data_IF_117126265269
#
_entry.id   IF_117126265269
#
_cell.length_a   1.000
_cell.length_b   1.000
_cell.length_c   1.000
_cell.angle_alpha   90.00
_cell.angle_beta   90.00
_cell.angle_gamma   90.00
#
_symmetry.space_group_name_H-M   'P 1'
#
loop_
_entity.id
_entity.type
_entity.pdbx_description
1 polymer ?
#
# COMPACT_ATOMS: atom_id res chain seq x y z
N UNK A 1 14.28 11.53 -19.98
CA UNK A 1 14.60 10.50 -20.45
C UNK A 1 14.99 9.12 -19.26
N UNK A 2 13.92 8.67 -19.32
CA UNK A 2 14.10 7.49 -18.28
C UNK A 2 14.76 6.04 -18.59
N UNK A 3 16.17 6.38 -18.60
CA UNK A 3 16.95 4.83 -19.18
C UNK A 3 16.46 3.86 -18.50
N UNK A 4 15.88 2.66 -18.82
CA UNK A 4 14.79 1.73 -19.09
C UNK A 4 15.77 0.57 -18.07
N UNK A 5 17.49 0.53 -17.84
CA UNK A 5 18.04 -0.28 -16.96
C UNK A 5 19.69 0.50 -16.98
N UNK A 6 20.28 0.77 -15.37
CA UNK A 6 21.17 0.69 -15.33
C UNK A 6 22.64 0.36 -16.07
N UNK A 7 22.57 -0.73 -16.93
CA UNK A 7 23.38 -1.19 -18.21
C UNK A 7 23.41 -0.54 -19.23
N UNK A 8 22.43 0.51 -19.39
CA UNK A 8 22.39 1.58 -20.65
C UNK A 8 22.65 2.95 -20.40
N UNK A 9 22.23 3.30 -18.69
CA UNK A 9 22.28 4.84 -18.32
C UNK A 9 23.96 5.07 -19.03
N UNK A 10 24.30 6.41 -19.22
CA UNK A 10 24.77 7.42 -20.03
C UNK A 10 25.29 8.28 -19.32
N UNK A 11 24.83 7.98 -17.94
CA UNK A 11 24.96 9.72 -17.08
C UNK A 11 25.99 8.71 -16.12
N UNK A 12 26.11 7.51 -16.04
CA UNK A 12 26.97 6.46 -14.62
C UNK A 12 28.41 6.41 -15.40
N UNK A 13 29.48 6.73 -14.57
CA UNK A 13 30.76 5.71 -14.96
C UNK A 13 31.06 4.17 -14.93
N UNK A 14 31.44 3.99 -15.48
CA UNK A 14 31.66 2.51 -15.79
C UNK A 14 31.85 1.68 -14.38
N UNK A 15 32.35 2.15 -13.43
CA UNK A 15 32.44 1.66 -12.00
C UNK A 15 31.09 2.06 -11.26
N UNK A 16 30.92 3.20 -11.48
CA UNK A 16 29.28 2.99 -10.75
C UNK A 16 28.29 2.48 -11.49
N UNK A 17 28.13 2.12 -13.03
CA UNK A 17 27.48 1.14 -13.77
C UNK A 17 27.56 -0.16 -12.92
N UNK A 18 28.93 -0.81 -12.74
CA UNK A 18 29.03 -2.16 -12.09
C UNK A 18 28.95 -2.02 -10.68
N UNK A 19 28.91 -0.85 -9.53
CA UNK A 19 28.80 -0.63 -8.44
C UNK A 19 26.57 -1.20 -8.52
N UNK A 20 26.14 -0.08 -8.90
CA UNK A 20 24.45 -0.55 -9.33
C UNK A 20 24.47 -1.58 -9.37
N UNK A 21 25.10 -2.23 -10.37
CA UNK A 21 24.47 -3.66 -11.06
C UNK A 21 25.11 -4.65 -10.20
N UNK A 22 25.99 -4.80 -9.21
CA UNK A 22 26.44 -5.60 -8.38
C UNK A 22 25.79 -5.38 -7.09
N UNK A 23 24.75 -4.41 -6.61
CA UNK A 23 23.98 -4.08 -5.60
C UNK A 23 22.26 -4.46 -6.38
N UNK A 24 22.33 -4.87 -7.18
CA UNK A 24 21.00 -5.10 -8.02
C UNK A 24 20.95 -6.68 -8.02
N UNK A 25 22.21 -7.27 -8.26
CA UNK A 25 22.32 -8.79 -8.62
C UNK A 25 22.36 -8.80 -6.56
N UNK A 26 22.93 -8.52 -6.54
CA UNK A 26 23.23 -8.95 -4.64
C UNK A 26 21.60 -8.88 -4.14
N UNK A 27 20.95 -7.83 -4.98
CA UNK A 27 18.96 -7.68 -3.99
C UNK A 27 18.28 -8.56 -4.62
N UNK A 28 19.14 -9.26 -5.64
CA UNK A 28 18.01 -10.45 -5.96
C UNK A 28 17.08 -10.07 -7.25
N UNK A 29 17.27 -8.85 -6.88
CA UNK A 29 16.39 -7.46 -7.84
C UNK A 29 16.91 -7.64 -9.69
N UNK A 30 17.73 -8.22 -10.16
CA UNK A 30 18.36 -8.42 -11.71
C UNK A 30 17.69 -9.51 -11.99
N UNK A 31 16.85 -8.84 -12.90
CA UNK A 31 16.45 -9.08 -14.67
C UNK A 31 18.44 -8.75 -14.91
N UNK A 32 18.89 -9.86 -14.81
CA UNK A 32 20.07 -9.38 -15.49
C UNK A 32 20.09 -10.35 -16.80
N UNK A 33 19.21 -10.79 -17.54
CA UNK A 33 19.08 -10.67 -18.41
C UNK A 33 18.12 -10.09 -19.57
N UNK A 34 17.70 -9.34 -20.59
CA UNK A 34 16.73 -9.00 -21.16
C UNK A 34 15.43 -9.47 -21.22
N UNK A 35 14.80 -9.80 -20.13
CA UNK A 35 13.35 -9.97 -20.27
C UNK A 35 12.60 -9.35 -21.37
N UNK A 36 11.85 -9.85 -22.40
CA UNK A 36 11.04 -9.23 -23.23
C UNK A 36 9.82 -9.64 -22.30
N UNK A 37 8.68 -8.77 -22.75
CA UNK A 37 7.30 -8.56 -22.10
C UNK A 37 6.75 -9.78 -22.92
N UNK A 38 6.44 -10.88 -22.29
CA UNK A 38 5.49 -12.53 -22.10
C UNK A 38 4.17 -12.04 -21.65
N UNK A 39 3.19 -12.39 -22.10
CA UNK A 39 2.06 -12.49 -22.08
C UNK A 39 1.49 -13.42 -20.25
N UNK A 40 2.52 -14.34 -20.60
CA UNK A 40 3.03 -15.19 -19.22
C UNK A 40 2.89 -14.46 -17.74
N UNK A 41 3.14 -13.28 -17.81
CA UNK A 41 3.53 -12.35 -16.34
C UNK A 41 2.74 -12.21 -15.78
N UNK A 42 1.65 -11.43 -17.19
CA UNK A 42 0.55 -10.87 -16.65
C UNK A 42 -0.53 -11.58 -16.04
N UNK A 43 -1.04 -13.16 -16.37
CA UNK A 43 -1.43 -14.11 -16.22
C UNK A 43 -1.15 -14.48 -14.49
N UNK A 44 0.52 -14.79 -14.94
CA UNK A 44 0.66 -15.15 -13.17
C UNK A 44 0.66 -13.81 -12.15
N UNK A 45 0.73 -12.92 -12.56
CA UNK A 45 0.42 -11.79 -11.76
C UNK A 45 -0.79 -11.50 -11.23
N UNK A 46 -1.91 -11.58 -12.12
CA UNK A 46 -3.61 -11.17 -11.61
C UNK A 46 -3.96 -12.82 -11.16
N UNK A 47 -3.54 -14.08 -11.44
CA UNK A 47 -3.55 -15.38 -10.91
C UNK A 47 -3.06 -15.28 -8.93
N UNK A 48 -1.97 -14.32 -9.08
CA UNK A 48 -1.11 -14.48 -7.61
C UNK A 48 -2.55 -13.71 -6.46
N UNK A 49 -2.19 -14.40 -5.85
CA UNK A 49 -3.34 -14.66 -4.40
C UNK A 49 -2.85 -13.23 -3.97
N UNK A 50 -1.34 -12.90 -4.01
CA UNK A 50 -0.75 -11.63 -3.61
C UNK A 50 -1.28 -10.28 -3.89
N UNK A 51 -1.32 -10.58 -5.46
CA UNK A 51 -1.97 -9.20 -5.80
C UNK A 51 -3.48 -9.12 -5.38
N UNK A 52 -4.61 -10.12 -5.34
CA UNK A 52 -5.16 -9.86 -4.79
C UNK A 52 -5.69 -9.40 -3.32
N UNK A 53 -4.62 -9.89 -2.75
CA UNK A 53 -4.67 -9.38 -1.13
C UNK A 53 -4.28 -7.84 -1.23
N UNK A 54 -3.19 -7.89 -1.87
CA UNK A 54 -2.81 -6.23 -1.76
C UNK A 54 -3.90 -5.18 -2.47
N UNK A 55 -4.48 -5.46 -3.29
CA UNK A 55 -5.21 -5.06 -3.94
C UNK A 55 -6.88 -4.43 -2.71
N UNK A 56 -7.04 -5.25 -2.35
CA UNK A 56 -8.23 -5.27 -1.07
C UNK A 56 -7.17 -4.44 0.21
N UNK A 57 -6.08 -4.36 0.21
CA UNK A 57 -5.35 -3.75 1.05
C UNK A 57 -5.49 -2.25 0.60
N UNK A 58 -4.89 -2.49 -0.04
CA UNK A 58 -4.53 -0.68 -0.97
C UNK A 58 -6.32 -0.31 -1.24
N UNK A 59 -7.62 -1.14 -1.77
CA UNK A 59 -8.57 -0.44 -1.75
C UNK A 59 -9.27 0.10 -0.31
N UNK A 60 -8.86 -0.40 0.67
CA UNK A 60 -9.12 0.05 2.25
C UNK A 60 -8.60 1.21 2.89
N UNK A 61 -7.11 1.63 1.69
CA UNK A 61 -6.52 2.91 2.16
C UNK A 61 -7.36 4.05 1.41
N UNK A 62 -6.83 3.80 -0.09
CA UNK A 62 -7.56 4.12 -0.96
C UNK A 62 -8.71 5.41 -1.16
N UNK A 63 -9.79 3.74 -0.84
CA UNK A 63 -11.13 4.26 -1.02
C UNK A 63 -11.20 5.16 0.56
N UNK A 64 -10.50 5.12 1.63
CA UNK A 64 -10.64 5.84 2.46
C UNK A 64 -9.93 7.52 2.77
N UNK A 65 -9.17 7.08 1.84
CA UNK A 65 -8.38 8.63 1.19
C UNK A 65 -9.05 9.34 0.46
N UNK A 66 -9.80 8.91 -0.63
CA UNK A 66 -10.72 9.88 -1.49
C UNK A 66 -11.97 10.32 -0.24
N UNK A 67 -12.65 9.38 -0.37
CA UNK A 67 -13.82 9.93 0.48
C UNK A 67 -12.85 10.81 1.95
N UNK A 68 -12.07 10.30 2.28
CA UNK A 68 -11.15 11.89 3.35
C UNK A 68 -11.16 12.78 2.64
N UNK A 69 -10.33 13.09 1.59
CA UNK A 69 -10.58 14.22 0.70
C UNK A 69 -11.25 14.98 0.05
N UNK A 70 -11.85 14.56 -0.48
CA UNK A 70 -13.00 14.99 -0.90
C UNK A 70 -14.05 15.74 0.32
N UNK A 71 -14.36 15.40 1.26
CA UNK A 71 -15.28 15.34 1.95
C UNK A 71 -14.75 16.35 3.53
N UNK A 72 -13.39 16.16 3.35
CA UNK A 72 -13.13 17.17 4.78
C UNK A 72 -13.35 18.59 4.97
N UNK A 73 -12.86 19.32 3.80
CA UNK A 73 -13.55 20.69 3.86
C UNK A 73 -15.49 20.76 4.38
N UNK A 74 -15.92 19.70 3.99
CA UNK A 74 -17.43 20.06 4.06
C UNK A 74 -17.76 19.34 5.87
N UNK A 75 -16.83 18.01 6.11
CA UNK A 75 -16.81 17.63 7.44
C UNK A 75 -16.39 18.97 8.09
N UNK A 76 -15.66 19.74 8.17
CA UNK A 76 -15.04 20.99 9.08
C UNK A 76 -16.06 21.91 8.71
N UNK A 77 -16.45 22.50 7.77
CA UNK A 77 -17.59 23.00 7.83
C UNK A 77 -18.68 23.00 8.74
N UNK A 78 -19.46 21.62 8.70
CA UNK A 78 -20.64 21.20 9.82
C UNK A 78 -20.17 21.58 11.07
N UNK A 79 -18.56 21.88 11.46
CA UNK A 79 -18.18 21.91 12.97
C UNK A 79 -18.68 23.62 13.32
N UNK A 80 -19.11 24.36 12.08
CA UNK A 80 -19.80 25.83 12.32
C UNK A 80 -18.84 26.87 12.04
N UNK A 81 -17.62 26.27 11.21
CA UNK A 81 -16.59 26.92 10.48
C UNK A 81 -17.02 27.78 9.55
N UNK A 82 -16.66 29.06 9.03
CA UNK A 82 -16.89 29.49 7.47
C UNK A 82 -16.58 28.32 6.37
N UNK A 83 -17.17 28.56 4.93
CA UNK A 83 -16.55 27.67 4.04
C UNK A 83 -14.75 28.40 3.98
N UNK A 84 -14.32 28.99 3.93
CA UNK A 84 -13.16 29.81 3.79
C UNK A 84 -12.14 29.38 4.83
N UNK A 85 -12.37 29.43 6.35
CA UNK A 85 -11.85 29.01 6.99
C UNK A 85 -11.78 27.53 7.05
N UNK A 86 -12.55 27.13 6.81
CA UNK A 86 -12.86 25.41 6.57
C UNK A 86 -11.81 24.73 5.71
N UNK A 87 -11.70 24.89 4.69
CA UNK A 87 -10.86 24.82 3.70
C UNK A 87 -9.44 25.37 4.06
N UNK A 88 -8.82 26.67 4.73
CA UNK A 88 -7.93 26.59 5.57
C UNK A 88 -7.51 25.61 6.96
N UNK A 89 -8.68 25.59 7.47
CA UNK A 89 -8.51 23.90 8.86
C UNK A 89 -8.07 23.08 8.38
N UNK A 90 -8.34 22.63 6.86
CA UNK A 90 -8.02 20.95 6.13
C UNK A 90 -6.08 20.95 5.92
N UNK A 91 -5.57 22.34 5.87
CA UNK A 91 -4.27 22.31 5.83
C UNK A 91 -3.10 21.34 7.04
N UNK A 92 -3.34 22.08 8.23
CA UNK A 92 -2.69 20.91 9.32
C UNK A 92 -3.12 19.87 9.19
N UNK A 93 -4.39 18.70 9.25
CA UNK A 93 -4.17 17.62 9.10
C UNK A 93 -3.80 16.82 8.00
N UNK A 94 -3.44 17.52 7.37
CA UNK A 94 -2.84 17.47 5.90
C UNK A 94 -0.86 17.18 6.06
N UNK A 95 -0.74 18.20 6.70
CA UNK A 95 0.90 18.51 7.12
C UNK A 95 1.17 17.62 7.81
N UNK A 96 0.20 17.27 8.94
CA UNK A 96 0.70 16.38 10.14
C UNK A 96 0.87 14.61 9.36
N UNK A 97 -0.46 14.80 8.61
CA UNK A 97 -0.13 13.28 7.61
C UNK A 97 0.83 13.03 6.65
N UNK A 98 1.81 14.56 5.96
CA UNK A 98 3.16 14.14 5.31
C UNK A 98 4.30 13.48 6.15
N UNK A 99 4.07 14.31 7.59
CA UNK A 99 5.10 14.06 8.23
C UNK A 99 5.27 12.64 8.50
N UNK A 100 4.05 11.81 9.20
CA UNK A 100 3.58 10.57 9.78
C UNK A 100 4.31 10.32 8.51
N UNK A 101 3.84 10.37 7.46
CA UNK A 101 3.59 9.48 5.98
C UNK A 101 5.57 9.23 5.91
N UNK A 102 6.24 10.20 5.87
CA UNK A 102 7.55 10.30 6.02
C UNK A 102 8.38 9.38 7.29
N UNK A 103 7.66 9.60 8.10
CA UNK A 103 8.29 8.67 9.61
C UNK A 103 7.99 7.08 9.36
N UNK A 104 6.47 7.32 8.64
CA UNK A 104 6.16 5.25 8.36
C UNK A 104 6.91 4.97 7.54
N UNK A 105 7.53 5.80 6.55
CA UNK A 105 7.99 5.13 5.24
C UNK A 105 9.78 4.53 5.54
N UNK A 106 10.49 5.15 6.66
CA UNK A 106 11.39 5.55 7.05
C UNK A 106 11.51 4.01 8.23
N UNK A 107 10.41 3.99 9.11
CA UNK A 107 10.22 3.04 9.83
C UNK A 107 10.47 1.81 9.05
N UNK A 108 9.39 1.46 8.32
CA UNK A 108 8.77 0.47 7.45
C UNK A 108 10.28 -0.04 6.78
N UNK A 109 10.74 0.43 6.20
CA UNK A 109 11.77 0.86 5.37
C UNK A 109 12.92 0.18 6.36
N UNK A 110 13.28 0.36 7.28
CA UNK A 110 14.36 0.31 8.22
C UNK A 110 14.04 -1.32 9.13
N UNK A 111 12.85 -1.57 9.32
CA UNK A 111 12.31 -2.89 10.20
C UNK A 111 11.81 -4.20 9.45
N UNK A 112 11.67 -3.88 7.74
CA UNK A 112 10.96 -4.47 7.16
C UNK A 112 9.83 -5.48 7.40
N UNK A 113 9.45 -4.53 8.47
CA UNK A 113 7.88 -4.85 8.99
C UNK A 113 6.77 -4.43 8.75
N UNK A 114 6.91 -4.02 7.24
CA UNK A 114 5.43 -3.24 6.75
C UNK A 114 4.32 -3.12 7.08
N UNK A 115 3.75 -5.13 7.48
CA UNK A 115 2.76 -5.67 7.75
C UNK A 115 2.21 -4.79 8.88
N UNK A 116 3.45 -5.21 10.17
CA UNK A 116 2.89 -4.22 10.98
C UNK A 116 2.59 -2.47 11.34
N UNK A 117 3.45 -2.05 10.11
CA UNK A 117 3.21 -0.90 9.91
C UNK A 117 2.09 -0.47 10.17
N UNK A 118 1.29 -1.01 8.43
CA UNK A 118 0.02 -0.65 8.34
C UNK A 118 -0.86 -0.86 9.69
N UNK A 119 -1.11 -2.53 10.42
CA UNK A 119 -1.59 -2.60 10.87
C UNK A 119 -1.90 -1.56 12.36
N UNK A 120 -0.53 -1.21 13.04
CA UNK A 120 -0.23 -0.09 14.32
C UNK A 120 -0.82 1.17 13.49
N UNK A 121 -0.76 2.04 12.45
CA UNK A 121 -0.95 3.07 11.94
C UNK A 121 -2.74 2.85 10.94
N UNK A 122 -3.54 2.28 10.73
CA UNK A 122 -4.60 2.09 10.49
C UNK A 122 -5.44 1.81 12.06
N UNK A 123 -4.74 1.24 12.77
CA UNK A 123 -5.70 2.07 14.64
C UNK A 123 -5.58 3.23 14.59
N UNK A 124 -4.67 4.03 13.95
CA UNK A 124 -5.09 5.31 14.19
C UNK A 124 -6.41 6.19 13.37
N UNK A 125 -6.16 5.66 12.25
CA UNK A 125 -7.29 6.11 11.36
C UNK A 125 -8.51 5.87 11.93
N UNK A 126 -8.87 4.62 12.54
CA UNK A 126 -10.52 3.79 12.87
C UNK A 126 -10.68 4.59 14.60
N UNK A 127 -9.69 5.05 15.34
CA UNK A 127 -9.90 6.19 16.44
C UNK A 127 -10.09 7.28 15.80
N UNK A 128 -9.90 7.84 14.08
CA UNK A 128 -10.35 9.10 14.03
C UNK A 128 -11.63 9.32 13.36
N UNK A 129 -11.66 8.24 12.77
CA UNK A 129 -13.20 7.83 12.27
C UNK A 129 -14.44 7.34 13.44
N UNK A 130 -13.79 6.97 14.34
CA UNK A 130 -14.92 6.89 15.57
C UNK A 130 -14.82 8.15 16.48
N UNK A 131 -13.96 8.94 16.60
CA UNK A 131 -14.33 10.27 17.36
C UNK A 131 -15.60 10.87 16.65
N UNK A 132 -14.94 11.25 15.36
CA UNK A 132 -15.40 11.47 13.76
C UNK A 132 -17.49 10.83 13.97
N UNK A 133 -18.14 9.67 14.50
CA UNK A 133 -18.77 9.08 14.63
C UNK A 133 -19.25 9.36 16.04
N UNK A 134 -18.25 9.17 17.07
CA UNK A 134 -19.51 9.08 18.48
C UNK A 134 -18.96 10.21 19.23
N UNK A 135 -18.44 11.77 18.67
CA UNK A 135 -18.56 12.80 18.92
C UNK A 135 -19.23 13.67 18.27
N UNK A 136 -20.74 14.47 19.04
CA UNK A 136 -21.02 16.16 18.82
C UNK A 136 -20.02 17.03 19.05
N UNK A 137 -18.87 17.03 19.62
CA UNK A 137 -18.14 18.43 20.00
C UNK A 137 -17.56 18.41 19.08
N UNK A 138 -17.08 19.67 18.10
CA UNK A 138 -16.38 20.39 17.33
C UNK A 138 -14.90 20.15 17.25
N UNK A 139 -14.13 20.31 18.30
CA UNK A 139 -13.05 20.21 18.92
C UNK A 139 -12.40 18.49 18.68
N UNK A 140 -13.54 17.66 19.01
CA UNK A 140 -13.35 16.25 18.85
C UNK A 140 -12.91 15.67 17.56
N UNK A 141 -14.17 16.25 16.63
CA UNK A 141 -14.34 16.03 15.62
C UNK A 141 -13.00 16.24 14.85
N UNK A 142 -12.70 17.68 14.92
CA UNK A 142 -11.59 17.67 14.16
C UNK A 142 -10.23 17.34 14.61
N UNK A 143 -10.11 16.74 16.18
CA UNK A 143 -9.23 16.06 16.19
C UNK A 143 -8.82 15.01 15.31
N UNK A 144 -10.31 14.42 15.44
CA UNK A 144 -10.31 13.16 14.98
C UNK A 144 -10.01 13.25 13.20
N UNK A 145 -10.03 14.45 12.59
CA UNK A 145 -9.63 14.37 11.16
C UNK A 145 -7.87 14.15 10.81
N UNK A 146 -7.47 14.63 12.44
CA UNK A 146 -6.02 14.47 12.05
C UNK A 146 -5.79 12.94 12.46
N UNK A 147 -6.25 12.00 12.93
CA UNK A 147 -5.68 11.10 13.04
C UNK A 147 -6.11 10.22 12.19
N UNK A 148 -7.26 10.35 11.27
CA UNK A 148 -8.15 9.75 10.61
C UNK A 148 -6.89 10.21 8.93
N UNK A 149 -6.20 11.43 8.92
CA UNK A 149 -5.12 11.81 8.12
C UNK A 149 -4.32 11.19 8.27
N UNK A 150 -3.73 11.10 9.54
CA UNK A 150 -2.24 9.78 9.74
C UNK A 150 -2.19 8.51 9.29
N UNK A 151 -3.71 8.22 9.89
CA UNK A 151 -3.85 6.61 10.06
C UNK A 151 -3.87 6.37 8.04
N UNK A 152 -4.47 6.99 7.33
CA UNK A 152 -4.48 6.69 5.82
C UNK A 152 -3.21 6.67 5.10
N UNK A 153 -2.94 8.04 5.09
CA UNK A 153 -1.74 8.26 3.94
C UNK A 153 -0.66 7.75 4.04
N UNK A 154 0.15 7.16 5.11
CA UNK A 154 1.26 6.37 5.55
C UNK A 154 0.80 5.34 4.85
N UNK A 155 -0.36 4.43 4.64
CA UNK A 155 -0.88 3.05 4.27
C UNK A 155 -0.45 3.13 2.66
N UNK A 156 -0.71 4.18 1.61
CA UNK A 156 -0.54 4.21 0.46
C UNK A 156 0.01 3.77 -0.21
N UNK A 157 1.91 4.53 0.51
CA UNK A 157 3.04 4.47 0.04
C UNK A 157 3.67 3.26 0.50
N UNK A 158 2.93 2.58 2.07
CA UNK A 158 3.55 1.59 2.29
C UNK A 158 3.44 0.59 1.86
N UNK A 159 1.61 0.27 1.53
CA UNK A 159 1.48 -0.97 0.83
C UNK A 159 2.14 -1.18 -0.23
N UNK A 160 2.02 -0.26 -0.80
CA UNK A 160 2.62 0.01 -2.84
C UNK A 160 4.07 -0.75 -2.73
N UNK A 161 5.16 -0.38 -1.59
CA UNK A 161 6.03 -1.13 -1.24
C UNK A 161 6.19 -2.41 -0.78
N UNK A 162 5.04 -2.37 0.12
CA UNK A 162 4.61 -3.83 0.35
C UNK A 162 4.14 -4.58 -0.28
N UNK A 163 3.88 -4.23 -1.50
CA UNK A 163 3.70 -5.34 -2.87
C UNK A 163 4.81 -5.60 -3.50
N UNK A 164 5.30 -4.40 -4.02
CA UNK A 164 6.78 -4.50 -4.87
C UNK A 164 7.76 -5.32 -3.92
N UNK A 165 7.65 -5.27 -2.64
CA UNK A 165 8.96 -5.98 -2.40
C UNK A 165 8.37 -7.52 -2.14
N UNK A 166 7.48 -8.30 -2.13
CA UNK A 166 6.91 -9.68 -2.48
C UNK A 166 6.75 -10.05 -3.86
N UNK A 167 7.03 -9.39 -5.07
CA UNK A 167 7.13 -9.62 -6.13
C UNK A 167 8.21 -9.50 -6.74
N UNK A 168 8.60 -10.84 -7.73
CA UNK A 168 9.84 -10.68 -8.04
C UNK A 168 9.44 -10.43 -9.29
N UNK A 169 10.54 -10.32 -10.65
CA UNK A 169 10.28 -10.38 -12.05
C UNK A 169 9.99 -8.69 -12.14
N UNK A 170 10.71 -7.75 -13.41
CA UNK A 170 10.17 -6.16 -13.28
C UNK A 170 8.68 -6.21 -14.15
N UNK A 171 8.58 -7.04 -15.14
CA UNK A 171 7.00 -6.76 -15.84
C UNK A 171 5.94 -7.64 -14.84
N UNK A 172 6.45 -8.36 -14.26
CA UNK A 172 5.50 -9.01 -13.03
C UNK A 172 5.21 -8.30 -11.53
N UNK A 173 6.12 -7.84 -11.94
CA UNK A 173 5.65 -6.44 -10.18
C UNK A 173 5.13 -5.54 -11.24
N UNK A 174 5.44 -4.82 -12.61
CA UNK A 174 4.56 -3.88 -12.95
C UNK A 174 3.39 -4.45 -13.25
N UNK A 175 2.89 -5.38 -13.27
CA UNK A 175 1.73 -5.97 -13.39
C UNK A 175 0.59 -5.51 -12.33
N UNK A 176 1.13 -6.49 -10.80
CA UNK A 176 1.11 -6.70 -9.81
C UNK A 176 0.85 -4.93 -9.70
N UNK A 177 1.69 -4.12 -9.49
CA UNK A 177 1.36 -2.45 -8.75
C UNK A 177 0.21 -2.03 -9.57
N UNK A 178 -0.09 -1.93 -11.38
CA UNK A 178 -0.45 -1.46 -12.22
C UNK A 178 -1.95 -1.82 -11.29
N UNK A 179 -2.34 -3.47 -11.35
CA UNK A 179 -3.06 -4.04 -10.45
C UNK A 179 -4.10 -3.33 -9.67
N UNK A 180 -3.31 -3.39 -8.68
CA UNK A 180 -2.93 -3.11 -7.08
C UNK A 180 -3.69 -1.24 -7.33
N UNK A 181 -2.89 -0.71 -8.02
CA UNK A 181 -3.06 0.70 -7.82
C UNK A 181 -4.61 0.97 -8.98
N UNK A 182 -4.76 0.46 -9.94
CA UNK A 182 -5.71 0.50 -10.76
C UNK A 182 -7.40 0.29 -10.11
N UNK A 183 -7.20 -1.15 -9.29
CA UNK A 183 -7.95 -1.19 -8.52
C UNK A 183 -8.32 -0.51 -7.06
N UNK A 184 -7.57 0.28 -6.84
CA UNK A 184 -7.88 1.48 -5.57
C UNK A 184 -7.80 2.77 -5.97
N UNK A 185 -7.90 2.93 -7.23
CA UNK A 185 -8.35 3.91 -7.89
C UNK A 185 -10.24 4.18 -8.41
N UNK A 186 -10.42 3.19 -8.49
CA UNK A 186 -11.66 2.80 -9.11
C UNK A 186 -12.89 2.98 -7.85
N UNK A 187 -12.27 2.59 -6.54
CA UNK A 187 -12.62 3.14 -5.61
C UNK A 187 -13.32 4.76 -5.42
N UNK A 188 -12.66 5.76 -6.16
CA UNK A 188 -12.99 7.10 -6.64
C UNK A 188 -14.54 6.89 -6.35
N UNK A 189 -15.41 5.94 -7.40
CA UNK A 189 -16.77 6.50 -7.25
C UNK A 189 -17.54 5.32 -6.18
N UNK A 190 -17.01 4.72 -5.28
CA UNK A 190 -17.54 4.66 -4.05
C UNK A 190 -17.19 5.77 -3.21
N UNK A 191 -15.98 6.34 -3.35
CA UNK A 191 -15.98 7.49 -1.62
C UNK A 191 -16.83 9.01 -2.74
N UNK A 192 -17.39 8.48 -3.90
CA UNK A 192 -18.30 10.42 -4.06
C UNK A 192 -19.18 9.97 -3.86
N UNK A 193 -19.84 8.35 -3.53
CA UNK A 193 -21.37 8.37 -3.27
C UNK A 193 -21.89 8.71 -1.84
N UNK A 194 -20.32 8.35 -1.05
CA UNK A 194 -20.79 7.81 0.25
C UNK A 194 -21.29 8.84 1.07
N UNK A 195 -20.50 10.16 1.08
CA UNK A 195 -21.32 11.67 1.58
C UNK A 195 -22.11 12.34 1.01
N UNK A 196 -23.55 12.16 1.37
CA UNK A 196 -24.70 12.36 0.77
C UNK A 196 -25.40 13.44 1.45
N UNK A 197 -25.78 14.59 0.88
CA UNK A 197 -26.35 15.88 1.15
C UNK A 197 -27.55 15.65 2.10
N UNK A 198 -28.17 14.76 2.42
CA UNK A 198 -29.17 13.70 2.94
C UNK A 198 -29.12 13.56 4.45
N UNK A 199 -27.89 13.21 4.52
CA UNK A 199 -26.98 12.42 6.05
C UNK A 199 -26.45 14.18 6.73
N UNK A 200 -26.23 15.05 6.10
CA UNK A 200 -25.90 16.16 6.98
C UNK A 200 -26.96 16.15 8.66
N UNK A 201 -26.59 16.79 9.45
CA UNK A 201 -24.86 17.60 9.07
C UNK A 201 -23.74 15.97 9.51
N UNK A 202 -24.45 15.48 10.54
CA UNK A 202 -23.62 14.02 10.73
C UNK A 202 -22.95 13.17 9.67
N UNK A 203 -23.17 12.82 8.95
CA UNK A 203 -22.50 11.54 7.62
C UNK A 203 -22.81 10.50 8.20
N UNK A 204 -23.32 9.78 9.10
CA UNK A 204 -22.98 8.39 9.58
C UNK A 204 -22.73 7.54 8.43
N UNK A 205 -23.20 7.33 7.83
CA UNK A 205 -23.02 6.64 6.60
C UNK A 205 -21.93 6.20 5.83
N UNK A 206 -21.42 8.28 5.66
CA UNK A 206 -20.00 8.22 4.94
C UNK A 206 -18.67 7.62 5.76
N UNK A 207 -18.76 8.27 7.17
CA UNK A 207 -17.80 7.98 8.07
C UNK A 207 -18.01 6.50 8.42
N UNK A 208 -18.97 5.89 8.68
CA UNK A 208 -19.51 4.67 8.90
C UNK A 208 -18.56 3.37 7.67
N UNK A 209 -18.84 4.12 6.54
CA UNK A 209 -18.18 3.14 5.38
C UNK A 209 -16.85 3.31 4.88
N UNK A 210 -16.15 4.18 5.26
CA UNK A 210 -14.63 4.96 5.82
C UNK A 210 -14.25 4.42 6.89
N UNK A 211 -14.98 3.78 8.22
CA UNK A 211 -14.67 3.35 8.64
C UNK A 211 -14.47 1.54 8.70
N UNK A 212 -15.61 1.34 8.32
CA UNK A 212 -15.58 0.28 7.49
C UNK A 212 -14.54 -0.42 6.45
N UNK A 213 -13.77 0.30 5.73
CA UNK A 213 -13.05 0.34 4.86
C UNK A 213 -11.53 0.05 5.90
N UNK A 214 -11.50 0.95 6.53
CA UNK A 214 -10.28 0.43 7.12
C UNK A 214 -10.15 -0.51 8.06
N UNK A 215 -11.29 -1.00 8.75
CA UNK A 215 -11.40 -2.13 10.13
C UNK A 215 -10.95 -2.80 9.10
N UNK A 216 -12.22 -3.84 8.10
CA UNK A 216 -12.16 -4.94 7.29
C UNK A 216 -10.76 -4.86 5.85
N UNK A 217 -10.81 -3.60 5.79
CA UNK A 217 -9.75 -4.02 4.41
C UNK A 217 -8.16 -3.67 4.57
N UNK A 218 -8.04 -2.62 4.98
CA UNK A 218 -7.11 -2.38 5.55
C UNK A 218 -6.29 -2.86 6.61
N UNK A 219 -7.10 -2.99 8.00
CA UNK A 219 -6.45 -3.80 9.40
C UNK A 219 -6.47 -4.90 9.04
N UNK A 220 -7.95 -5.17 9.17
CA UNK A 220 -8.13 -6.93 8.56
C UNK A 220 -7.27 -7.31 7.68
N UNK A 221 -7.34 -7.11 6.44
CA UNK A 221 -6.65 -7.02 5.17
C UNK A 221 -5.12 -7.48 5.35
N UNK A 222 -4.21 -6.40 6.23
CA UNK A 222 -2.84 -6.49 6.52
C UNK A 222 -2.41 -7.59 7.44
N UNK A 223 -3.65 -7.64 8.15
CA UNK A 223 -3.29 -9.18 9.39
C UNK A 223 -3.77 -10.59 8.78
N UNK A 224 -4.23 -10.30 7.49
CA UNK A 224 -4.45 -11.64 6.70
C UNK A 224 -3.44 -11.74 5.82
N UNK A 225 -3.02 -10.62 5.42
CA UNK A 225 -1.85 -11.22 4.06
C UNK A 225 -0.34 -11.08 5.10
N UNK A 226 -0.33 -10.36 6.29
CA UNK A 226 1.29 -10.54 6.89
C UNK A 226 1.20 -12.00 7.66
N UNK A 227 -0.07 -12.79 8.01
CA UNK A 227 -0.09 -13.80 8.28
C UNK A 227 0.06 -14.58 7.68
N UNK A 228 -0.01 -14.62 6.72
CA UNK A 228 -0.14 -16.12 5.33
C UNK A 228 1.24 -15.83 5.12
N UNK A 229 1.56 -14.50 4.80
CA UNK A 229 3.32 -14.30 4.05
C UNK A 229 4.09 -15.24 5.06
N UNK A 230 3.97 -14.83 6.59
CA UNK A 230 4.68 -15.38 7.90
C UNK A 230 4.49 -16.51 7.91
N UNK A 231 3.37 -17.16 7.48
CA UNK A 231 3.07 -18.57 7.19
C UNK A 231 3.57 -19.60 6.67
N UNK A 232 3.90 -18.82 4.74
CA UNK A 232 4.82 -19.24 4.01
C UNK A 232 6.15 -19.02 3.73
N UNK A 233 6.69 -17.90 4.27
CA UNK A 233 7.76 -18.03 5.23
C UNK A 233 8.83 -19.27 5.95
N UNK A 234 7.46 -19.47 7.02
CA UNK A 234 7.78 -21.03 7.70
C UNK A 234 7.97 -21.82 7.12
N UNK A 235 6.81 -22.11 5.90
CA UNK A 235 7.36 -23.46 4.91
C UNK A 235 8.66 -23.16 4.62
N UNK A 236 8.92 -22.30 4.01
CA UNK A 236 10.53 -22.27 3.08
C UNK A 236 11.45 -22.41 3.98
N UNK A 237 11.49 -21.94 5.18
CA UNK A 237 12.34 -21.86 5.76
C UNK A 237 12.64 -23.18 6.59
N UNK A 238 11.82 -23.73 7.07
CA UNK A 238 12.10 -25.44 7.13
C UNK A 238 11.78 -26.40 5.74
N UNK A 239 12.42 -26.16 4.80
CA UNK A 239 12.44 -26.76 4.01
C UNK A 239 11.40 -27.44 3.14
N UNK A 240 10.37 -27.63 3.75
CA UNK A 240 8.87 -28.21 3.03
C UNK A 240 8.66 -27.78 1.69
N UNK A 241 9.41 -26.76 0.94
CA UNK A 241 9.26 -26.15 -0.50
C UNK A 241 10.81 -26.68 -1.33
N UNK A 242 11.89 -26.87 -0.75
CA UNK A 242 12.73 -27.35 -1.25
C UNK A 242 12.16 -28.11 -2.30
N UNK A 243 11.40 -29.54 -2.31
CA UNK A 243 10.88 -30.43 -3.32
C UNK A 243 10.36 -29.20 -4.65
N UNK A 244 10.40 -28.14 -4.44
CA UNK A 244 9.87 -27.18 -6.05
C UNK A 244 10.74 -27.02 -6.49
N UNK A 245 12.48 -27.22 -6.28
CA UNK A 245 13.18 -27.34 -6.79
C UNK A 245 13.69 -28.11 -7.77
N UNK A 246 13.23 -29.67 -7.35
CA UNK A 246 13.50 -31.23 -7.96
C UNK A 246 13.21 -31.07 -9.24
N UNK A 247 14.22 -31.46 -10.05
CA UNK A 247 14.48 -31.86 -11.14
C UNK A 247 14.17 -30.42 -12.39
N UNK A 248 14.35 -29.73 -11.77
CA UNK A 248 14.22 -28.07 -12.62
C UNK A 248 15.58 -28.00 -13.27
N UNK A 249 16.18 -27.18 -14.33
CA UNK A 249 17.32 -26.53 -14.41
C UNK A 249 17.21 -25.16 -13.95
N UNK A 250 18.76 -24.67 -13.84
CA UNK A 250 18.72 -23.43 -13.14
C UNK A 250 18.19 -22.08 -13.69
N UNK A 251 17.59 -22.44 -15.28
CA UNK A 251 17.01 -21.09 -16.01
C UNK A 251 15.20 -21.44 -15.65
N UNK A 252 14.33 -22.62 -15.58
CA UNK A 252 13.10 -23.00 -15.09
C UNK A 252 13.12 -22.67 -13.36
N UNK A 253 14.26 -22.52 -12.82
CA UNK A 253 14.48 -22.19 -11.39
C UNK A 253 14.27 -20.63 -11.03
N UNK A 254 14.96 -19.89 -12.01
CA UNK A 254 15.06 -18.58 -11.84
C UNK A 254 13.90 -17.96 -12.60
N UNK A 255 12.55 -18.60 -13.65
CA UNK A 255 11.71 -18.04 -14.02
C UNK A 255 10.51 -18.24 -13.39
N UNK A 256 10.68 -18.90 -12.16
CA UNK A 256 9.72 -19.39 -10.96
C UNK A 256 9.63 -17.98 -10.17
N UNK A 257 10.67 -17.57 -10.13
CA UNK A 257 10.64 -15.61 -9.09
C UNK A 257 10.47 -15.63 -7.90
N UNK A 258 9.28 -14.93 -7.29
CA UNK A 258 9.23 -14.54 -5.84
C UNK A 258 8.43 -16.15 -5.38
N UNK A 259 7.98 -17.33 -6.13
CA UNK A 259 7.72 -18.78 -6.04
C UNK A 259 9.02 -19.67 -5.47
N UNK A 260 10.18 -18.89 -5.86
CA UNK A 260 11.11 -19.64 -5.27
C UNK A 260 11.23 -20.17 -3.90
N UNK A 261 12.09 -21.25 -3.25
CA UNK A 261 11.85 -21.58 -2.07
C UNK A 261 12.91 -20.74 -1.33
N UNK A 262 13.87 -20.14 -1.88
CA UNK A 262 15.08 -19.51 -1.16
C UNK A 262 14.32 -17.87 -1.66
N UNK A 263 13.70 -17.46 -2.07
CA UNK A 263 12.46 -15.96 -1.64
C UNK A 263 12.11 -15.72 -0.46
N UNK A 264 12.72 -15.14 0.49
CA UNK A 264 11.46 -14.89 1.81
C UNK A 264 10.44 -13.73 1.47
N UNK A 265 9.38 -13.70 1.97
CA UNK A 265 8.46 -12.96 1.77
C UNK A 265 9.17 -11.56 3.03
N UNK A 266 8.51 -10.07 2.42
CA UNK A 266 8.85 -9.25 3.22
C UNK A 266 7.39 -9.21 4.06
N UNK A 267 7.45 -8.87 5.30
CA UNK A 267 6.00 -9.01 6.50
C UNK A 267 5.50 -7.86 6.82
#
# INVERSE_FOLDING_TARGET
MVHDFPAEATFLTPDDRARVLRRLRADKQASASHESFQTKYFWQSVKDWKTLMFAIIYMGADGALYAFSLFLPTIISQLGYKATTANLLSVPPYAAAAVVTVFIGWLADRTQQRGLCNIGISLLGMIGFSMLLGSNRPGVQYAGTFLGAMGIYPCIANTISWASNNVEGVYKRGVTLGFVIGWGNLNGVVSSNIYRQKDKPRFFLGHGVVLAYLTLFLFGGSIVTRTLLAAENRKRRSGKRDGWMEGKSEGEVAEMGDRRPDFLYTL
#
